data_IF_937705680046
#
_entry.id   IF_937705680046
#
_cell.length_a   1.000
_cell.length_b   1.000
_cell.length_c   1.000
_cell.angle_alpha   90.00
_cell.angle_beta   90.00
_cell.angle_gamma   90.00
#
_symmetry.space_group_name_H-M   'P 1'
#
loop_
_entity.id
_entity.type
_entity.pdbx_description
1 polymer ?
#
# COMPACT_ATOMS: atom_id res chain seq x y z
N UNK A 1 -8.21 2.47 -14.58
CA UNK A 1 -8.65 2.54 -13.52
C UNK A 1 -9.00 1.55 -12.95
N UNK A 2 -9.21 1.17 -11.24
CA UNK A 2 -9.78 -0.08 -10.62
C UNK A 2 -10.92 -0.76 -11.12
N UNK A 3 -12.31 0.45 -11.44
CA UNK A 3 -13.20 -0.20 -11.64
C UNK A 3 -12.92 -0.59 -13.14
N UNK A 4 -12.21 -0.87 -13.58
CA UNK A 4 -11.92 -1.93 -15.38
C UNK A 4 -10.98 -3.32 -15.19
N UNK A 5 -11.23 -3.43 -13.44
CA UNK A 5 -10.55 -4.65 -13.27
C UNK A 5 -11.72 -5.67 -12.44
N UNK A 6 -13.00 -5.37 -12.74
CA UNK A 6 -13.96 -6.15 -12.14
C UNK A 6 -14.00 -7.61 -12.30
N UNK A 7 -14.13 -7.76 -13.81
CA UNK A 7 -14.04 -9.60 -13.93
C UNK A 7 -12.55 -10.38 -13.31
N UNK A 8 -11.74 -9.26 -13.50
CA UNK A 8 -10.51 -10.17 -12.56
C UNK A 8 -10.81 -10.39 -11.42
N UNK A 9 -11.13 -9.09 -10.33
CA UNK A 9 -11.48 -9.24 -9.28
C UNK A 9 -12.80 -10.64 -9.00
N UNK A 10 -13.54 -10.72 -9.67
CA UNK A 10 -14.52 -11.86 -9.70
C UNK A 10 -14.15 -13.01 -9.87
N UNK A 11 -12.96 -13.18 -10.86
CA UNK A 11 -12.46 -14.54 -11.53
C UNK A 11 -11.37 -14.89 -9.87
N UNK A 12 -10.62 -13.81 -9.50
CA UNK A 12 -9.59 -14.56 -8.39
C UNK A 12 -10.58 -15.20 -7.15
N UNK A 13 -11.88 -14.17 -7.08
CA UNK A 13 -12.74 -15.31 -5.90
C UNK A 13 -13.15 -15.91 -6.09
N UNK A 14 -13.73 -16.30 -7.43
CA UNK A 14 -14.61 -17.29 -7.62
C UNK A 14 -13.45 -18.85 -6.97
N UNK A 15 -12.08 -18.19 -7.72
CA UNK A 15 -11.38 -19.32 -7.76
C UNK A 15 -10.64 -19.86 -6.08
N UNK A 16 -10.79 -18.79 -5.20
CA UNK A 16 -10.73 -18.77 -3.95
C UNK A 16 -11.94 -19.56 -3.42
N UNK A 17 -13.06 -19.02 -3.81
CA UNK A 17 -13.97 -20.34 -3.27
C UNK A 17 -14.21 -21.55 -3.98
N UNK A 18 -13.89 -21.83 -4.91
CA UNK A 18 -12.95 -23.01 -5.56
C UNK A 18 -12.20 -23.97 -4.54
N UNK A 19 -11.23 -23.33 -4.21
CA UNK A 19 -10.52 -23.89 -3.75
C UNK A 19 -10.90 -24.26 -1.60
N UNK A 20 -11.58 -23.65 -1.74
CA UNK A 20 -12.36 -23.20 -0.24
C UNK A 20 -11.60 -22.67 0.77
N UNK A 21 -11.07 -21.55 0.18
CA UNK A 21 -10.69 -20.59 0.90
C UNK A 21 -11.13 -19.09 1.04
N UNK A 22 -12.11 -19.48 0.58
CA UNK A 22 -13.47 -18.41 0.49
C UNK A 22 -14.89 -18.86 0.97
N UNK A 23 -15.79 -18.39 1.20
CA UNK A 23 -16.87 -18.54 1.73
C UNK A 23 -18.11 -17.28 1.17
N UNK A 24 -19.34 -17.41 1.17
CA UNK A 24 -20.36 -16.74 1.03
C UNK A 24 -21.14 -16.95 2.21
N UNK A 25 -21.71 -15.81 2.98
CA UNK A 25 -22.11 -15.46 4.32
C UNK A 25 -23.01 -14.49 4.51
N UNK A 26 -24.04 -14.13 5.23
CA UNK A 26 -24.79 -12.66 5.46
C UNK A 26 -24.89 -12.31 4.24
N UNK A 27 -24.94 -12.62 3.01
CA UNK A 27 -25.16 -11.88 1.36
C UNK A 27 -23.64 -11.45 1.21
N UNK A 28 -22.34 -11.68 1.74
CA UNK A 28 -20.62 -11.20 1.53
C UNK A 28 -19.84 -12.61 1.31
N UNK A 29 -18.88 -12.10 0.48
CA UNK A 29 -18.12 -13.43 0.47
C UNK A 29 -17.00 -12.69 1.51
N UNK A 30 -16.51 -13.62 2.00
CA UNK A 30 -15.43 -13.79 2.97
C UNK A 30 -14.40 -14.41 2.68
N UNK A 31 -12.77 -14.30 2.78
CA UNK A 31 -12.25 -15.05 3.05
C UNK A 31 -11.71 -15.69 4.32
N UNK A 32 -11.85 -17.21 4.52
CA UNK A 32 -11.36 -17.70 5.67
C UNK A 32 -9.78 -17.46 5.98
N UNK A 33 -9.63 -17.11 7.11
CA UNK A 33 -7.89 -16.92 7.25
C UNK A 33 -7.39 -18.18 8.31
N UNK A 34 -8.62 -18.79 8.47
CA UNK A 34 -8.27 -20.23 9.46
C UNK A 34 -7.76 -21.59 8.25
N UNK A 35 -7.89 -21.33 7.08
CA UNK A 35 -7.52 -22.17 6.32
C UNK A 35 -5.67 -21.82 5.64
N UNK A 36 -5.42 -21.05 6.19
CA UNK A 36 -3.75 -20.88 6.25
C UNK A 36 -2.88 -21.13 7.34
N UNK A 37 -2.20 -21.52 6.96
CA UNK A 37 -1.07 -22.45 8.38
C UNK A 37 -0.62 -21.11 8.88
N UNK A 38 -0.29 -20.04 8.12
CA UNK A 38 0.01 -18.22 9.17
C UNK A 38 -0.45 -17.56 8.35
N UNK A 39 -1.21 -16.63 9.24
CA UNK A 39 -1.54 -15.13 8.69
C UNK A 39 -0.90 -14.28 8.79
N UNK A 40 -0.17 -13.80 10.13
CA UNK A 40 0.08 -13.00 10.62
C UNK A 40 1.84 -13.00 10.03
N UNK A 41 2.18 -12.26 8.88
CA UNK A 41 3.36 -12.63 8.26
C UNK A 41 4.05 -11.14 8.60
N UNK A 42 4.04 -10.43 8.94
CA UNK A 42 4.83 -9.21 9.14
C UNK A 42 4.90 -8.77 11.01
N UNK A 43 3.99 -9.87 11.63
CA UNK A 43 4.16 -9.16 13.16
C UNK A 43 4.58 -10.65 13.68
N UNK A 44 5.17 -10.74 14.70
CA UNK A 44 5.12 -11.83 15.74
C UNK A 44 4.81 -12.09 16.82
N UNK A 45 3.43 -10.92 16.54
CA UNK A 45 2.45 -10.89 17.79
C UNK A 45 1.22 -12.17 17.48
N UNK A 46 1.16 -12.90 18.47
CA UNK A 46 -0.01 -13.67 18.77
C UNK A 46 -1.18 -12.62 19.00
N UNK A 47 -2.45 -13.59 18.16
CA UNK A 47 -3.65 -12.66 17.98
C UNK A 47 -4.53 -11.98 18.97
N UNK A 48 -4.26 -12.41 20.50
CA UNK A 48 -4.46 -11.49 21.33
C UNK A 48 -3.81 -10.11 21.45
N UNK A 49 -2.31 -9.66 21.01
CA UNK A 49 -1.69 -8.49 20.89
C UNK A 49 -1.95 -7.48 20.36
N UNK A 50 -3.09 -7.46 18.98
CA UNK A 50 -3.46 -7.01 17.92
C UNK A 50 -5.02 -6.70 17.79
N UNK A 51 -5.85 -7.42 19.16
CA UNK A 51 -6.24 -7.10 20.03
C UNK A 51 -6.99 -5.41 19.91
N UNK A 52 -5.43 -5.04 20.17
CA UNK A 52 -5.49 -3.63 20.90
C UNK A 52 -5.17 -2.45 19.42
N UNK A 53 -4.82 -3.07 18.60
CA UNK A 53 -4.58 -1.95 17.09
C UNK A 53 -6.15 -1.53 17.21
N UNK A 54 -7.22 -2.94 16.67
CA UNK A 54 -8.06 -2.80 16.00
C UNK A 54 -9.11 -1.65 16.12
N UNK A 55 -9.42 -0.54 15.20
CA UNK A 55 -10.41 0.66 15.63
C UNK A 55 -11.16 -0.02 15.78
N UNK A 56 -11.76 0.89 17.43
CA UNK A 56 -12.85 0.82 18.32
C UNK A 56 -14.13 1.44 17.57
N UNK A 57 -14.09 1.39 16.43
CA UNK A 57 -15.42 1.43 15.30
C UNK A 57 -15.93 0.14 14.40
N UNK A 58 -15.20 -1.03 14.59
CA UNK A 58 -15.52 -2.18 13.65
C UNK A 58 -16.61 -3.00 14.57
N UNK A 59 -18.07 -2.86 14.32
CA UNK A 59 -18.65 -3.57 14.63
C UNK A 59 -18.74 -5.14 14.50
N UNK A 60 -18.43 -5.88 15.53
CA UNK A 60 -18.45 -7.26 14.97
C UNK A 60 -19.55 -8.16 14.08
N UNK A 61 -18.89 -8.56 13.02
CA UNK A 61 -19.55 -8.87 12.07
C UNK A 61 -19.91 -10.67 12.28
N UNK A 62 -21.23 -10.85 12.83
CA UNK A 62 -21.31 -11.92 13.37
C UNK A 62 -21.62 -13.62 11.97
N UNK A 63 -21.42 -12.89 10.59
CA UNK A 63 -21.77 -13.32 9.56
C UNK A 63 -20.08 -14.47 9.29
N UNK A 64 -19.08 -14.03 9.77
CA UNK A 64 -17.33 -14.32 10.23
C UNK A 64 -17.30 -15.34 10.42
N UNK A 65 -16.80 -16.09 10.31
CA UNK A 65 -16.77 -17.78 10.91
C UNK A 65 -15.34 -17.57 11.78
N UNK A 66 -14.42 -16.36 11.12
CA UNK A 66 -13.01 -16.50 11.95
C UNK A 66 -13.16 -14.61 12.36
N UNK A 67 -12.66 -14.01 13.64
CA UNK A 67 -12.72 -13.10 13.56
C UNK A 67 -11.93 -11.75 13.39
N UNK A 68 -10.65 -12.46 12.15
CA UNK A 68 -9.80 -12.12 11.16
C UNK A 68 -10.80 -12.06 9.49
N UNK A 69 -11.09 -13.35 9.36
CA UNK A 69 -12.06 -12.98 8.43
C UNK A 69 -11.93 -11.64 7.80
N UNK A 70 -12.13 -11.36 6.06
CA UNK A 70 -12.39 -10.14 5.97
C UNK A 70 -13.33 -10.26 4.62
N UNK A 71 -13.85 -9.29 4.20
CA UNK A 71 -14.24 -9.49 2.69
C UNK A 71 -13.42 -8.85 1.61
N UNK A 72 -13.96 -9.88 0.61
CA UNK A 72 -14.05 -10.12 -0.72
C UNK A 72 -14.95 -9.11 -1.32
N UNK A 73 -16.21 -9.95 -1.65
CA UNK A 73 -16.94 -9.43 -2.21
C UNK A 73 -18.01 -8.55 -1.10
N UNK A 74 -18.59 -7.45 -1.31
CA UNK A 74 -19.81 -6.82 -0.61
C UNK A 74 -21.10 -6.79 -1.37
N UNK A 75 -21.97 -7.45 -1.31
CA UNK A 75 -23.59 -7.58 -1.62
C UNK A 75 -24.44 -6.76 -0.41
N UNK A 76 -23.89 -6.75 0.83
CA UNK A 76 -24.64 -5.76 2.27
C UNK A 76 -23.54 -4.96 2.88
N UNK A 77 -24.00 -3.84 2.75
CA UNK A 77 -22.59 -3.25 3.98
C UNK A 77 -23.71 -1.81 4.77
N UNK A 78 -22.95 -1.28 5.61
CA UNK A 78 -23.70 -0.33 6.12
C UNK A 78 -23.35 1.03 5.36
N UNK A 79 -22.58 1.12 3.93
CA UNK A 79 -22.67 2.02 2.80
C UNK A 79 -24.20 1.65 1.76
N UNK A 80 -25.16 1.69 2.02
CA UNK A 80 -26.37 1.43 1.30
C UNK A 80 -26.06 2.53 0.20
N UNK A 81 -25.60 3.59 -0.07
CA UNK A 81 -25.87 4.59 -1.00
C UNK A 81 -24.14 4.49 -1.87
N UNK A 82 -23.65 3.51 -1.50
CA UNK A 82 -22.43 3.23 -2.58
C UNK A 82 -22.60 3.33 -4.12
N UNK A 83 -22.13 4.05 -4.73
CA UNK A 83 -22.71 5.15 -6.02
C UNK A 83 -21.98 3.87 -7.30
N UNK A 84 -21.08 3.13 -6.60
CA UNK A 84 -19.97 2.38 -7.73
C UNK A 84 -20.73 0.71 -6.84
N UNK A 85 -21.66 -0.22 -8.14
CA UNK A 85 -22.04 -1.17 -8.09
C UNK A 85 -22.02 -1.93 -8.86
N UNK A 86 -21.29 -3.31 -8.84
CA UNK A 86 -21.29 -4.54 -10.48
C UNK A 86 -22.08 -5.41 -10.04
N UNK A 87 -23.09 -6.74 -11.16
CA UNK A 87 -22.85 -7.54 -11.07
C UNK A 87 -21.99 -8.38 -10.91
N UNK A 88 -22.10 -9.53 -9.99
CA UNK A 88 -21.22 -10.76 -9.60
C UNK A 88 -22.15 -12.01 -9.43
N UNK A 89 -21.72 -13.18 -9.28
CA UNK A 89 -22.46 -14.61 -9.06
C UNK A 89 -22.63 -14.15 -7.84
N UNK A 90 -22.73 -13.59 -6.67
CA UNK A 90 -23.24 -13.18 -5.65
C UNK A 90 -23.94 -12.71 -5.44
N UNK A 91 -24.76 -11.58 -6.64
CA UNK A 91 -25.20 -10.73 -6.48
C UNK A 91 -24.40 -9.04 -6.36
N UNK A 92 -25.64 -8.18 -6.76
CA UNK A 92 -24.77 -6.61 -7.34
C UNK A 92 -24.45 -6.25 -6.07
N UNK A 93 -23.15 -5.59 -6.10
CA UNK A 93 -22.10 -5.45 -5.23
C UNK A 93 -20.87 -4.55 -5.42
N UNK A 94 -19.82 -4.60 -4.81
CA UNK A 94 -18.42 -4.30 -5.21
C UNK A 94 -17.25 -5.15 -4.29
N UNK A 95 -16.09 -4.42 -4.70
CA UNK A 95 -15.24 -5.30 -3.96
C UNK A 95 -14.81 -4.82 -2.54
N UNK A 96 -13.91 -5.84 -2.17
CA UNK A 96 -13.60 -5.51 -0.64
C UNK A 96 -12.04 -4.47 -1.18
N UNK A 97 -11.54 -3.89 -0.54
CA UNK A 97 -10.85 -2.96 -0.93
C UNK A 97 -8.89 -3.70 -0.85
N UNK A 98 -8.99 -5.08 -0.45
CA UNK A 98 -7.89 -6.04 -0.55
C UNK A 98 -7.64 -6.36 -2.30
N UNK A 99 -8.56 -7.08 -2.35
CA UNK A 99 -8.69 -7.83 -3.76
C UNK A 99 -8.34 -6.62 -4.82
N UNK A 100 -8.66 -5.60 -4.35
CA UNK A 100 -8.50 -4.53 -5.59
C UNK A 100 -6.84 -4.29 -5.94
N UNK A 101 -6.20 -4.31 -5.12
CA UNK A 101 -4.47 -3.80 -4.82
C UNK A 101 -4.08 -5.47 -6.11
N UNK A 102 -4.26 -6.71 -4.98
CA UNK A 102 -3.95 -8.15 -5.98
C UNK A 102 -4.45 -8.17 -6.95
N UNK A 103 -5.39 -8.02 -7.63
CA UNK A 103 -6.11 -7.87 -9.09
C UNK A 103 -5.60 -6.79 -9.77
N UNK A 104 -5.13 -5.87 -9.74
CA UNK A 104 -4.62 -4.83 -10.50
C UNK A 104 -2.77 -5.37 -10.58
N UNK A 105 -2.64 -5.62 -9.39
CA UNK A 105 -0.77 -6.05 -9.65
C UNK A 105 -1.16 -7.12 -10.27
N UNK A 106 -1.76 -8.33 -10.12
CA UNK A 106 -1.46 -9.27 -10.99
C UNK A 106 -1.66 -9.14 -12.57
N UNK A 107 -2.59 -8.58 -12.16
CA UNK A 107 -3.17 -7.90 -14.12
C UNK A 107 -1.81 -7.26 -14.65
N UNK A 108 -1.14 -6.70 -13.76
CA UNK A 108 -0.48 -5.56 -15.31
C UNK A 108 0.81 -5.60 -14.83
N UNK A 109 1.31 -6.66 -13.58
CA UNK A 109 2.68 -6.54 -13.14
C UNK A 109 3.16 -8.34 -13.56
N UNK A 110 1.98 -8.99 -13.38
CA UNK A 110 2.05 -10.69 -13.41
C UNK A 110 1.93 -11.62 -11.78
N UNK A 111 2.32 -12.66 -12.12
CA UNK A 111 2.31 -13.38 -10.72
C UNK A 111 3.30 -13.37 -9.88
N UNK A 112 4.26 -12.70 -10.19
CA UNK A 112 5.16 -12.45 -9.50
C UNK A 112 5.61 -11.32 -9.14
N UNK A 113 5.44 -10.62 -7.90
CA UNK A 113 6.26 -9.06 -7.70
C UNK A 113 8.00 -9.15 -6.96
N UNK A 114 8.92 -8.02 -7.70
CA UNK A 114 9.72 -7.87 -6.82
C UNK A 114 9.80 -7.42 -5.31
N UNK A 115 9.17 -5.93 -5.72
CA UNK A 115 8.67 -4.88 -4.30
C UNK A 115 7.38 -4.78 -4.70
N UNK A 116 6.86 -4.88 -3.42
CA UNK A 116 5.68 -4.02 -3.10
C UNK A 116 5.35 -3.16 -1.86
N UNK A 117 5.25 -1.93 -2.24
CA UNK A 117 5.57 -0.76 -0.97
C UNK A 117 4.36 -0.46 -0.37
N UNK A 118 4.17 0.03 0.58
CA UNK A 118 3.00 0.85 1.16
C UNK A 118 3.56 1.71 2.51
N UNK A 119 2.43 2.11 3.78
CA UNK A 119 2.94 2.87 4.55
C UNK A 119 2.57 1.74 5.73
N UNK A 120 3.62 2.01 6.93
CA UNK A 120 3.60 0.85 8.01
C UNK A 120 1.90 0.26 8.41
N UNK A 121 1.62 1.02 8.39
CA UNK A 121 -0.36 0.87 8.59
C UNK A 121 -0.99 0.07 7.94
N UNK A 122 -0.47 -0.01 6.35
CA UNK A 122 -0.49 -1.46 5.45
C UNK A 122 0.08 -2.34 5.41
N UNK A 123 0.94 -2.90 6.60
CA UNK A 123 1.29 -4.27 6.90
C UNK A 123 0.50 -5.28 7.69
N UNK A 124 -0.44 -4.45 7.96
CA UNK A 124 -1.46 -5.10 9.03
C UNK A 124 -3.18 -3.69 8.93
N UNK A 125 -3.98 -4.52 8.35
CA UNK A 125 -4.06 -5.85 8.08
C UNK A 125 -4.21 -5.78 6.00
N UNK A 126 -4.02 -4.40 5.47
CA UNK A 126 -3.79 -4.60 3.79
C UNK A 126 -2.92 -5.19 3.03
N UNK A 127 -2.03 -5.68 3.60
CA UNK A 127 -1.02 -6.59 2.90
C UNK A 127 -1.07 -7.78 3.45
N UNK A 128 -1.29 -7.97 4.80
CA UNK A 128 -1.15 -9.28 5.20
C UNK A 128 -2.38 -10.09 4.08
N UNK A 129 -3.76 -9.09 4.29
CA UNK A 129 -4.72 -9.37 3.44
C UNK A 129 -4.50 -9.94 1.87
N UNK A 130 -3.77 -9.16 1.39
CA UNK A 130 -3.03 -9.60 -0.02
C UNK A 130 -2.28 -10.41 -0.35
N UNK A 131 -1.58 -10.82 0.65
CA UNK A 131 -1.12 -11.96 0.97
C UNK A 131 -1.56 -12.93 0.63
N UNK A 132 -2.30 -13.24 2.03
CA UNK A 132 -3.41 -14.33 2.40
C UNK A 132 -3.96 -14.98 0.90
N UNK A 133 -4.86 -13.52 0.47
CA UNK A 133 -6.07 -13.63 -0.59
C UNK A 133 -5.09 -14.42 -2.24
N UNK A 134 -3.40 -13.45 -2.34
CA UNK A 134 -3.08 -13.61 -3.37
C UNK A 134 -2.20 -15.38 -3.73
N UNK A 135 -1.41 -15.52 -2.73
CA UNK A 135 -0.66 -16.60 -2.37
C UNK A 135 -1.64 -18.01 -2.42
N UNK A 136 -2.48 -18.15 -1.99
CA UNK A 136 -3.84 -18.85 -1.91
C UNK A 136 -4.56 -18.89 -3.27
N UNK A 137 -4.52 -17.42 -3.64
CA UNK A 137 -5.13 -18.01 -5.40
C UNK A 137 -3.86 -18.74 -6.44
N UNK A 138 -2.77 -18.36 -5.93
CA UNK A 138 -1.74 -18.52 -7.21
C UNK A 138 -1.23 -19.90 -6.14
N UNK A 139 -1.01 -20.14 -5.53
CA UNK A 139 -0.62 -21.47 -4.69
C UNK A 139 0.98 -21.49 -4.63
N UNK A 140 1.59 -19.96 -4.80
CA UNK A 140 2.94 -20.01 -4.58
C UNK A 140 3.35 -18.46 -3.61
N UNK A 141 4.64 -18.05 -3.29
CA UNK A 141 4.76 -17.02 -2.89
C UNK A 141 4.73 -15.61 -3.75
N UNK A 142 3.74 -14.84 -3.99
CA UNK A 142 3.54 -13.69 -4.98
C UNK A 142 4.42 -12.47 -5.01
N UNK A 143 4.95 -12.15 -3.69
CA UNK A 143 5.89 -10.64 -3.65
C UNK A 143 7.15 -11.42 -2.81
N UNK A 144 8.40 -10.64 -3.20
CA UNK A 144 9.67 -11.16 -2.57
C UNK A 144 10.15 -9.82 -1.79
N UNK A 145 9.88 -8.95 -1.93
CA UNK A 145 10.37 -7.86 -0.86
C UNK A 145 8.75 -6.52 -0.18
N UNK A 146 8.69 -6.54 1.00
CA UNK A 146 7.90 -5.54 1.32
C UNK A 146 8.52 -4.85 1.93
N UNK A 147 8.20 -3.29 1.65
CA UNK A 147 7.97 -2.27 2.45
C UNK A 147 7.41 -1.50 2.47
N UNK A 148 7.71 -0.92 3.80
CA UNK A 148 6.21 -0.14 5.24
C UNK A 148 7.31 0.92 5.41
N UNK A 149 6.66 1.68 4.76
CA UNK A 149 7.07 3.34 5.23
C UNK A 149 6.96 3.56 6.37
N UNK A 150 7.22 4.38 7.45
CA UNK A 150 6.95 5.16 8.21
C UNK A 150 6.32 6.62 8.02
N UNK A 151 5.07 6.86 8.54
CA UNK A 151 4.56 7.99 8.15
C UNK A 151 5.29 9.62 8.35
N UNK A 152 5.25 10.59 7.09
CA UNK A 152 5.33 11.67 7.73
C UNK A 152 4.57 12.72 8.61
N UNK A 153 5.11 12.82 9.73
CA UNK A 153 4.61 13.85 11.01
C UNK A 153 5.20 15.07 10.62
N UNK A 154 3.92 16.17 11.08
CA UNK A 154 4.25 17.61 11.78
C UNK A 154 4.94 17.31 13.17
N UNK A 155 5.54 18.46 13.55
CA UNK A 155 5.48 19.10 15.26
C UNK A 155 3.92 18.74 16.05
N UNK A 156 3.61 19.04 15.38
CA UNK A 156 2.15 18.22 15.80
C UNK A 156 1.49 16.83 16.01
N UNK A 157 2.45 15.93 15.38
CA UNK A 157 1.64 14.83 15.47
C UNK A 157 1.72 14.86 13.87
N UNK A 158 0.30 13.74 13.70
CA UNK A 158 0.42 12.96 12.31
C UNK A 158 -0.47 14.66 11.69
N UNK A 159 -0.20 14.79 10.42
CA UNK A 159 -0.58 15.73 9.66
C UNK A 159 -2.15 15.28 9.05
N UNK A 160 -3.26 16.02 9.42
CA UNK A 160 -4.19 15.17 9.08
C UNK A 160 -5.37 16.26 8.42
N UNK A 161 -6.05 15.73 7.48
CA UNK A 161 -7.01 16.88 6.84
C UNK A 161 -8.45 17.75 7.95
N UNK A 162 -8.32 16.86 8.75
CA UNK A 162 -9.60 17.41 9.82
C UNK A 162 -8.94 18.52 10.63
N UNK A 163 -7.11 18.57 10.73
CA UNK A 163 -7.33 19.74 11.49
C UNK A 163 -6.72 21.20 10.79
N UNK A 164 -7.00 21.31 9.54
CA UNK A 164 -7.24 22.49 8.84
C UNK A 164 -5.69 22.93 8.23
N UNK A 165 -4.31 22.04 8.59
CA UNK A 165 -3.19 22.15 8.16
C UNK A 165 -2.81 21.08 7.35
N UNK A 166 -3.37 21.23 6.14
CA UNK A 166 -3.37 20.54 5.42
C UNK A 166 -2.16 21.06 4.29
N UNK A 167 -0.79 20.59 4.84
CA UNK A 167 0.40 20.50 3.77
C UNK A 167 0.12 20.24 2.00
N UNK A 168 -0.48 20.94 0.98
CA UNK A 168 -0.09 20.30 -0.32
C UNK A 168 1.29 20.40 -1.26
N UNK A 169 1.54 19.99 -2.09
CA UNK A 169 2.58 20.53 -3.32
C UNK A 169 2.69 22.02 -3.56
N UNK A 170 1.40 21.90 -3.84
CA UNK A 170 0.78 23.22 -4.81
C UNK A 170 1.44 24.91 -3.29
N UNK A 171 1.15 24.48 -2.07
CA UNK A 171 1.29 25.35 -0.80
C UNK A 171 2.93 25.75 -1.20
N UNK A 172 3.67 24.56 -1.25
CA UNK A 172 4.84 24.71 -1.55
C UNK A 172 5.96 25.24 -1.97
N UNK A 173 5.10 25.46 -4.15
CA UNK A 173 5.33 26.18 -4.94
C UNK A 173 4.83 27.99 -4.94
N UNK A 174 3.47 27.47 -4.12
CA UNK A 174 2.97 29.15 -3.80
C UNK A 174 4.02 30.04 -3.04
N UNK A 175 4.73 28.95 -2.21
CA UNK A 175 6.21 29.69 -0.90
C UNK A 175 7.18 29.60 -1.75
N UNK A 176 7.23 29.53 -2.90
CA UNK A 176 8.74 29.90 -3.92
C UNK A 176 9.85 28.40 -3.91
N UNK A 177 9.34 27.11 -3.18
CA UNK A 177 9.61 25.50 -3.51
C UNK A 177 10.05 25.11 -4.51
N UNK A 178 10.65 24.72 -4.90
CA UNK A 178 11.11 23.56 -6.10
C UNK A 178 10.52 22.41 -5.21
N UNK A 179 9.46 21.74 -5.98
CA UNK A 179 8.64 20.31 -5.68
C UNK A 179 9.99 19.05 -5.34
N UNK A 180 10.81 19.48 -6.00
CA UNK A 180 11.95 18.64 -5.77
C UNK A 180 13.00 18.73 -4.93
N UNK A 181 12.82 19.66 -3.96
CA UNK A 181 13.13 19.78 -2.54
C UNK A 181 12.71 19.04 -1.95
N UNK A 182 11.54 19.20 -1.55
CA UNK A 182 10.69 18.38 -1.19
C UNK A 182 10.64 16.99 -1.06
N UNK A 183 11.10 16.37 -2.44
CA UNK A 183 11.36 15.38 -2.87
C UNK A 183 12.48 14.83 -2.05
N UNK A 184 13.30 15.65 -2.59
CA UNK A 184 15.37 15.57 -1.75
C UNK A 184 14.78 15.32 -0.27
N UNK A 185 14.13 16.30 0.45
CA UNK A 185 14.01 15.95 1.50
C UNK A 185 13.30 14.64 2.25
N UNK A 186 12.49 14.51 1.70
CA UNK A 186 11.53 12.78 1.88
C UNK A 186 13.20 11.75 1.66
N UNK A 187 14.30 11.75 0.63
CA UNK A 187 14.89 10.97 0.43
C UNK A 187 16.16 10.84 0.92
N UNK A 188 16.44 11.73 2.09
CA UNK A 188 17.33 11.47 3.30
C UNK A 188 17.20 11.48 4.54
N UNK A 189 15.93 11.06 4.64
CA UNK A 189 15.67 9.91 5.70
C UNK A 189 15.32 8.60 5.31
N UNK A 190 15.82 7.42 6.02
CA UNK A 190 15.65 6.21 5.96
C UNK A 190 14.64 5.62 6.55
N UNK A 191 13.42 4.99 5.31
CA UNK A 191 11.95 4.64 5.20
C UNK A 191 11.24 4.63 5.72
N UNK A 192 12.38 3.44 7.22
CA UNK A 192 11.85 2.93 8.45
C UNK A 192 12.02 4.45 9.93
N UNK A 193 12.68 5.27 9.52
CA UNK A 193 12.95 6.35 10.61
C UNK A 193 11.56 6.88 10.31
N UNK A 194 10.85 7.56 11.45
CA UNK A 194 10.31 8.89 11.27
C UNK A 194 10.62 10.14 10.89
N UNK A 195 9.90 10.50 9.84
CA UNK A 195 10.09 11.69 9.35
C UNK A 195 9.52 13.07 9.93
N UNK A 196 9.98 13.98 9.99
CA UNK A 196 9.31 15.13 11.01
C UNK A 196 9.40 16.19 10.08
N UNK A 197 8.26 16.74 9.04
CA UNK A 197 8.56 17.62 8.41
C UNK A 197 8.50 19.24 9.15
N UNK A 198 9.28 19.89 9.09
CA UNK A 198 9.24 21.35 9.06
C UNK A 198 9.57 22.31 8.09
N UNK A 199 9.77 24.06 8.05
CA UNK A 199 9.71 24.38 7.11
C UNK A 199 11.14 24.42 7.68
N UNK A 200 12.35 24.73 8.35
CA UNK A 200 13.40 24.48 8.51
C UNK A 200 13.94 23.70 8.21
N UNK A 201 13.45 22.17 8.26
CA UNK A 201 14.09 20.95 7.69
C UNK A 201 13.93 21.16 6.13
N UNK A 202 13.02 21.37 5.42
CA UNK A 202 12.80 21.33 4.00
C UNK A 202 13.53 22.75 3.56
N UNK A 203 14.41 24.25 4.14
CA UNK A 203 14.80 24.69 3.94
C UNK A 203 16.38 24.39 3.95
N UNK A 204 16.60 23.49 4.77
CA UNK A 204 18.01 22.66 4.82
C UNK A 204 18.31 21.90 3.63
N UNK A 205 16.66 20.91 3.33
CA UNK A 205 16.91 20.37 2.11
C UNK A 205 17.35 20.90 1.04
N UNK A 206 16.14 22.18 0.34
CA UNK A 206 16.54 23.10 -0.19
C UNK A 206 17.94 23.80 -0.90
N UNK A 207 18.78 23.56 0.66
CA UNK A 207 19.85 23.97 -0.02
C UNK A 207 20.77 23.46 -0.22
N UNK A 208 20.41 21.99 0.12
CA UNK A 208 21.53 20.83 -0.15
C UNK A 208 21.12 20.21 -1.43
N UNK A 209 19.96 20.53 -2.00
CA UNK A 209 19.10 20.26 -3.23
C UNK A 209 19.87 21.18 -3.98
N UNK A 210 20.10 22.17 -4.16
CA UNK A 210 20.78 23.48 -4.87
C UNK A 210 22.56 23.24 -5.13
N UNK A 211 22.93 22.88 -4.17
CA UNK A 211 24.07 23.02 -4.02
C UNK A 211 24.41 21.62 -4.85
N UNK A 212 23.98 20.31 -5.03
CA UNK A 212 23.98 19.13 -5.69
C UNK A 212 23.73 19.57 -6.75
N UNK A 213 22.70 20.04 -7.11
CA UNK A 213 22.37 20.32 -8.72
C UNK A 213 23.60 21.40 -9.59
N UNK A 214 23.99 22.60 -8.44
CA UNK A 214 24.95 23.09 -9.07
C UNK A 214 26.28 22.50 -8.97
N UNK A 215 26.60 21.34 -8.41
CA UNK A 215 27.74 20.43 -8.84
C UNK A 215 27.59 19.87 -10.02
N UNK A 216 26.46 19.10 -9.87
CA UNK A 216 26.32 18.63 -11.26
C UNK A 216 26.46 19.42 -12.59
N UNK A 217 26.10 20.35 -12.44
CA UNK A 217 26.22 21.64 -13.58
C UNK A 217 27.45 22.05 -13.65
N UNK A 218 28.58 21.98 -12.81
CA UNK A 218 30.00 22.41 -12.85
C UNK A 218 30.43 20.82 -13.94
N UNK A 219 30.05 19.91 -13.39
CA UNK A 219 30.72 19.10 -14.26
C UNK A 219 31.07 19.04 -16.11
N UNK A 220 32.17 19.34 -16.66
CA UNK A 220 33.05 19.41 -17.54
C UNK A 220 33.23 17.41 -18.11
N UNK A 221 32.60 17.70 -19.40
CA UNK A 221 33.00 15.96 -20.45
C UNK A 221 33.99 16.15 -20.34
N UNK A 222 34.91 14.91 -19.88
CA UNK A 222 36.50 14.80 -20.41
C UNK A 222 36.30 14.50 -21.98
N UNK A 223 36.85 14.79 -22.90
CA UNK A 223 36.75 14.75 -24.03
C UNK A 223 37.94 13.28 -24.61
N UNK A 224 37.35 12.59 -25.18
CA UNK A 224 38.08 11.04 -25.30
C UNK A 224 38.14 10.24 -23.95
N UNK A 225 37.75 10.47 -22.42
CA UNK A 225 37.47 9.63 -21.46
C UNK A 225 36.89 8.37 -21.91
N UNK A 226 37.62 7.20 -21.78
CA UNK A 226 36.85 5.78 -21.98
C UNK A 226 35.59 5.96 -20.45
N UNK A 227 34.42 5.26 -20.60
CA UNK A 227 33.76 4.81 -19.87
C UNK A 227 34.35 3.54 -18.55
N UNK A 228 34.70 3.71 -17.92
CA UNK A 228 35.25 2.51 -17.08
C UNK A 228 34.22 1.83 -16.81
N UNK A 229 34.20 1.05 -17.29
CA UNK A 229 33.50 -0.69 -18.06
C UNK A 229 32.98 -1.23 -16.33
N UNK A 230 34.15 -1.08 -15.39
CA UNK A 230 33.19 -1.90 -13.63
C UNK A 230 32.32 -0.89 -13.02
N UNK A 231 32.60 0.76 -13.62
CA UNK A 231 31.93 1.63 -13.10
C UNK A 231 30.46 1.24 -13.89
N UNK A 232 30.28 1.40 -14.97
CA UNK A 232 29.15 1.07 -15.81
C UNK A 232 28.95 0.07 -15.65
N UNK A 233 29.46 -1.46 -15.27
CA UNK A 233 28.72 -2.55 -14.85
C UNK A 233 28.06 -2.38 -13.60
N UNK A 234 28.44 -1.47 -12.22
CA UNK A 234 27.96 -1.22 -10.89
C UNK A 234 26.55 -0.32 -11.12
N UNK A 235 26.44 0.43 -12.36
CA UNK A 235 24.94 1.47 -12.40
C UNK A 235 23.88 0.50 -13.30
N UNK A 236 24.04 -0.70 -13.55
CA UNK A 236 23.38 -1.29 -14.46
C UNK A 236 22.10 -2.34 -13.63
#
# INVERSE_FOLDING_TARGET
>A
PATGCIPDYIRIIQTLMDKGYAYFAGGNVYFDTSKLEKYYIFNDHDAEDLAVGVRESVEEDHNKKNRNDFVLWFTKSKFEDQALKWDSPWGVGYPGWHIECSGISMKYLGEHLDIHCGGIDNAFPHHTNEIAQSESYLGHPWCRYWMHVLHLNTSSGKMSKSKGEFLTVSLLEDKGYDPMAYRFFCLQSHYRKSLVFTWENLDNAALAYSKLIARIAALKPVPGAAIDAAAASALR
#
